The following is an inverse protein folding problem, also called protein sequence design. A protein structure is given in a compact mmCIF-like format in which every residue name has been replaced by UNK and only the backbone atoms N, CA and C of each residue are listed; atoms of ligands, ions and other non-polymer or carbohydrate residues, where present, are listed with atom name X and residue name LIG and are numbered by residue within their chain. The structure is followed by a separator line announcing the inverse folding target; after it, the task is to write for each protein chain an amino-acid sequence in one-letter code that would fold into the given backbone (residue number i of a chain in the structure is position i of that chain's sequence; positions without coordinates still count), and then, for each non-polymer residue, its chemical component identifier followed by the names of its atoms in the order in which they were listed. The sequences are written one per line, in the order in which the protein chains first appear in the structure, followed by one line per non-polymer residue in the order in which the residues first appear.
data_IF_383409487054
#
_entry.id   IF_383409487054
#
_cell.length_a   1.000
_cell.length_b   1.000
_cell.length_c   1.000
_cell.angle_alpha   90.00
_cell.angle_beta   90.00
_cell.angle_gamma   90.00
#
_symmetry.space_group_name_H-M   'P 1'
#
loop_
_entity.id
_entity.type
_entity.pdbx_description
1 polymer ?
#
# COMPACT_ATOMS: atom_id res chain seq x y z
N UNK A 1 15.33 3.01 5.50
CA UNK A 1 13.24 2.89 5.06
C UNK A 1 13.43 1.40 4.62
N UNK A 2 13.39 0.97 5.78
CA UNK A 2 12.62 -0.93 6.41
C UNK A 2 11.80 -1.37 7.26
N UNK A 3 11.74 -0.66 8.31
CA UNK A 3 11.03 -0.72 9.29
C UNK A 3 9.39 -0.85 9.42
N UNK A 4 8.83 -0.49 8.35
CA UNK A 4 7.34 -0.58 7.97
C UNK A 4 6.93 -2.30 7.12
N UNK A 5 8.01 -2.26 6.47
CA UNK A 5 8.28 -3.92 6.18
C UNK A 5 8.34 -5.39 7.03
N UNK A 6 9.31 -4.67 8.00
CA UNK A 6 9.44 -5.40 8.75
C UNK A 6 8.51 -5.48 10.08
N UNK A 7 7.84 -5.16 10.20
CA UNK A 7 6.43 -4.65 11.05
C UNK A 7 5.37 -5.50 10.35
N UNK A 8 5.32 -5.03 8.83
CA UNK A 8 3.80 -6.00 8.75
C UNK A 8 4.57 -7.04 8.60
N UNK A 9 5.27 -7.74 8.67
CA UNK A 9 6.03 -9.21 8.28
C UNK A 9 5.93 -9.19 9.63
N UNK A 10 6.19 -9.33 10.85
CA UNK A 10 6.39 -9.63 12.15
C UNK A 10 4.84 -9.70 12.39
N UNK A 11 3.64 -8.96 12.06
CA UNK A 11 2.22 -9.32 12.25
C UNK A 11 1.80 -10.47 11.60
N UNK A 12 2.48 -10.74 10.52
CA UNK A 12 1.94 -12.20 9.27
C UNK A 12 2.72 -12.88 10.34
N UNK A 13 1.96 -14.14 11.24
CA UNK A 13 2.62 -15.23 11.89
C UNK A 13 2.61 -15.94 11.01
N UNK A 14 2.04 -16.45 10.26
CA UNK A 14 2.25 -17.94 9.31
C UNK A 14 3.02 -17.84 8.43
N UNK A 15 4.27 -18.60 7.91
CA UNK A 15 4.84 -18.39 6.67
C UNK A 15 4.52 -18.79 5.76
N UNK A 16 3.98 -18.44 4.21
CA UNK A 16 3.68 -19.25 3.25
C UNK A 16 4.54 -20.42 2.93
N UNK A 17 3.41 -21.60 2.68
CA UNK A 17 3.82 -22.98 1.88
C UNK A 17 2.83 -23.37 1.14
N UNK A 18 2.79 -24.83 0.84
CA UNK A 18 1.48 -25.00 0.09
C UNK A 18 0.29 -25.58 0.04
N UNK A 19 0.41 -25.41 1.59
CA UNK A 19 -0.89 -26.30 1.97
C UNK A 19 -2.02 -25.01 2.74
N UNK A 20 -1.17 -23.67 2.87
CA UNK A 20 -1.70 -22.89 3.93
C UNK A 20 -1.89 -21.25 3.45
N UNK A 21 -1.56 -21.38 2.26
CA UNK A 21 -2.27 -20.02 1.09
C UNK A 21 -3.34 -19.38 1.37
N UNK A 22 -4.68 -19.97 1.66
CA UNK A 22 -5.74 -18.97 1.96
C UNK A 22 -5.40 -18.30 3.74
N UNK A 23 -4.69 -19.21 4.65
CA UNK A 23 -4.44 -18.95 5.65
C UNK A 23 -3.80 -17.50 5.70
N UNK A 24 -2.86 -17.90 5.33
CA UNK A 24 -1.57 -17.23 5.00
C UNK A 24 -1.89 -15.77 3.98
N UNK A 25 -2.92 -15.38 3.14
CA UNK A 25 -3.57 -14.40 2.64
C UNK A 25 -4.68 -14.00 3.51
N UNK A 26 -4.77 -14.55 4.26
CA UNK A 26 -6.08 -13.82 5.41
C UNK A 26 -5.69 -12.97 6.25
N UNK A 27 -4.25 -13.53 6.60
CA UNK A 27 -3.51 -12.78 7.79
C UNK A 27 -2.72 -11.49 6.65
N UNK A 28 -2.44 -11.83 6.23
CA UNK A 28 -1.75 -10.64 5.23
C UNK A 28 -2.44 -9.39 4.62
N UNK A 29 -4.00 -9.99 4.15
CA UNK A 29 -5.16 -9.01 3.81
C UNK A 29 -5.37 -8.30 5.33
N UNK A 30 -5.75 -8.80 6.31
CA UNK A 30 -6.23 -8.25 7.82
C UNK A 30 -5.08 -7.13 8.19
N UNK A 31 -3.83 -7.92 8.14
CA UNK A 31 -2.54 -6.68 8.45
C UNK A 31 -2.74 -5.23 7.23
N UNK A 32 -2.63 -5.31 6.33
CA UNK A 32 -3.30 -4.54 5.11
C UNK A 32 -4.11 -3.86 5.52
N UNK A 33 -5.30 -3.97 5.72
CA UNK A 33 -6.38 -3.45 6.22
C UNK A 33 -6.29 -2.48 7.05
N UNK A 34 -5.48 -3.25 8.22
CA UNK A 34 -5.09 -2.32 9.70
C UNK A 34 -4.16 -1.04 9.48
N UNK A 35 -3.61 -1.02 8.27
CA UNK A 35 -2.54 -0.15 8.08
C UNK A 35 -3.25 1.00 7.22
N UNK A 36 -4.79 0.63 6.51
CA UNK A 36 -5.20 1.30 5.52
C UNK A 36 -4.23 1.09 4.15
N UNK A 37 -3.60 0.22 4.12
CA UNK A 37 -3.07 -0.23 2.56
C UNK A 37 -3.53 -0.72 1.57
N UNK A 38 -5.02 -1.63 1.87
CA UNK A 38 -5.49 -1.82 0.87
C UNK A 38 -6.35 -0.80 -0.07
N UNK A 39 -6.04 0.31 0.21
CA UNK A 39 -6.95 1.48 -0.83
C UNK A 39 -5.58 1.32 -1.57
N UNK A 40 -4.50 0.64 -1.68
CA UNK A 40 -3.44 1.24 -3.04
C UNK A 40 -3.29 -0.03 -3.95
N UNK A 41 -3.35 -1.12 -3.10
CA UNK A 41 -3.93 -2.66 -4.12
C UNK A 41 -5.54 -2.44 -4.87
N UNK A 42 -6.31 -2.12 -4.46
CA UNK A 42 -7.40 -2.09 -5.22
C UNK A 42 -7.57 -1.01 -6.27
N UNK A 43 -6.71 0.18 -5.99
CA UNK A 43 -6.87 1.29 -6.38
C UNK A 43 -8.12 2.29 -6.47
N UNK A 44 -8.58 2.47 -5.25
CA UNK A 44 -9.55 3.10 -4.26
C UNK A 44 -8.78 4.57 -3.97
N UNK A 45 -7.43 4.10 -3.75
CA UNK A 45 -6.60 5.62 -3.50
C UNK A 45 -5.83 5.56 -4.73
N UNK A 46 -6.02 6.06 -5.78
CA UNK A 46 -5.44 6.75 -7.05
C UNK A 46 -3.95 7.60 -6.45
N UNK A 47 -3.12 7.33 -7.23
CA UNK A 47 -1.82 8.25 -7.65
C UNK A 47 -2.33 9.76 -7.42
N UNK A 48 -1.79 10.73 -6.72
CA UNK A 48 -1.64 11.83 -7.29
C UNK A 48 -1.45 12.10 -8.48
N UNK A 49 -2.10 13.00 -9.59
CA UNK A 49 -1.72 13.54 -10.73
C UNK A 49 -0.49 13.80 -10.39
N UNK A 50 0.29 13.61 -11.43
CA UNK A 50 2.10 14.48 -11.96
C UNK A 50 1.71 15.80 -12.27
N UNK A 51 0.71 16.32 -12.67
CA UNK A 51 0.74 17.77 -12.72
C UNK A 51 -1.22 18.45 -12.41
N UNK A 52 -0.55 19.55 -11.46
CA UNK A 52 -1.74 20.33 -11.27
C UNK A 52 -2.37 21.47 -11.54
N UNK A 53 -3.06 22.24 -11.80
CA UNK A 53 -3.33 23.57 -12.48
C UNK A 53 -2.87 24.38 -11.48
N UNK A 54 -2.15 25.79 -11.09
CA UNK A 54 -2.51 26.82 -10.27
C UNK A 54 -1.92 28.02 -11.00
N UNK A 55 -3.04 28.95 -10.90
CA UNK A 55 -3.09 30.38 -11.36
C UNK A 55 -3.36 29.98 -12.91
N UNK A 56 -3.78 28.61 -13.52
CA UNK A 56 -4.16 28.71 -15.03
C UNK A 56 -2.80 28.61 -15.48
N UNK A 57 -1.49 27.89 -15.09
CA UNK A 57 -0.70 27.13 -15.32
C UNK A 57 -0.55 25.72 -14.99
N UNK A 58 0.41 24.98 -15.45
CA UNK A 58 0.24 23.79 -16.13
C UNK A 58 1.82 23.52 -14.58
N UNK A 59 1.50 22.84 -13.55
CA UNK A 59 2.94 23.04 -12.48
C UNK A 59 2.93 21.44 -12.24
N UNK A 60 3.97 21.00 -11.78
CA UNK A 60 4.32 20.12 -11.78
C UNK A 60 3.75 19.74 -9.79
N UNK A 61 3.43 18.80 -9.86
CA UNK A 61 2.34 18.32 -8.44
C UNK A 61 3.22 17.91 -7.65
N UNK A 62 3.46 18.51 -6.58
CA UNK A 62 5.09 18.18 -5.15
C UNK A 62 4.20 16.84 -4.44
N UNK A 63 3.20 16.76 -4.38
CA UNK A 63 2.32 15.19 -3.85
C UNK A 63 2.57 14.17 -4.63
N UNK A 64 2.87 14.51 -6.29
CA UNK A 64 3.72 12.92 -6.93
C UNK A 64 5.15 12.84 -6.74
N UNK A 65 5.29 11.80 -5.40
CA UNK A 65 6.17 10.98 -5.75
C UNK A 65 6.63 10.62 -6.45
N UNK A 66 7.76 10.20 -7.59
CA UNK A 66 8.37 9.32 -7.89
C UNK A 66 9.11 8.18 -7.69
#
# INVERSE_FOLDING_TARGET
MATQWNAIAALVSVKLNRDNYLLWSSQLESVMESQELIQFIDGTFPAPSETIVKDGKSKVNPEFTV
#
